data_IF_987948188383
#
_entry.id   IF_987948188383
#
_cell.length_a   1.000
_cell.length_b   1.000
_cell.length_c   1.000
_cell.angle_alpha   90.00
_cell.angle_beta   90.00
_cell.angle_gamma   90.00
#
_symmetry.space_group_name_H-M   'P 1'
#
loop_
_entity.id
_entity.type
_entity.pdbx_description
1 polymer ?
#
# COMPACT_ATOMS: atom_id res chain seq x y z
N UNK A 1 -6.23 13.56 5.79
CA UNK A 1 -6.55 12.77 5.86
C UNK A 1 -7.56 11.64 5.08
N UNK A 2 -8.87 12.64 4.60
CA UNK A 2 -9.15 11.96 3.65
C UNK A 2 -8.42 11.59 2.33
N UNK A 3 -7.77 11.98 2.17
CA UNK A 3 -6.99 11.40 0.70
C UNK A 3 -6.60 9.71 1.38
N UNK A 4 -6.30 9.71 2.17
CA UNK A 4 -5.60 8.49 2.63
C UNK A 4 -7.22 7.24 2.66
N UNK A 5 -7.99 7.69 2.81
CA UNK A 5 -9.35 6.52 2.11
C UNK A 5 -9.46 6.44 0.54
N UNK A 6 -9.20 7.65 0.37
CA UNK A 6 -9.64 7.69 -1.74
C UNK A 6 -8.84 6.17 -2.02
N UNK A 7 -8.04 5.27 -1.47
CA UNK A 7 -7.12 4.17 -2.11
C UNK A 7 -7.98 3.01 -1.64
N UNK A 8 -8.91 2.67 -1.08
CA UNK A 8 -9.99 1.92 0.11
C UNK A 8 -10.87 1.10 -1.56
N UNK A 9 -11.28 2.05 -2.84
CA UNK A 9 -11.80 1.76 -4.07
C UNK A 9 -10.80 0.80 -4.75
N UNK A 10 -9.73 0.72 -4.48
CA UNK A 10 -8.50 -0.17 -5.15
C UNK A 10 -8.56 -1.55 -4.58
N UNK A 11 -8.81 -1.41 -3.44
CA UNK A 11 -8.12 -2.90 -2.43
C UNK A 11 -9.83 -3.42 -2.38
N UNK A 12 -9.53 -5.12 -3.31
CA UNK A 12 -10.29 -6.14 -3.09
C UNK A 12 -11.15 -6.14 -1.65
N UNK A 13 -12.25 -6.98 -1.67
CA UNK A 13 -13.45 -7.58 -0.59
C UNK A 13 -12.10 -8.50 0.62
N UNK A 14 -12.18 -8.41 1.39
CA UNK A 14 -11.05 -9.10 2.29
C UNK A 14 -10.13 -9.23 2.51
N UNK A 15 -8.91 -8.63 1.54
CA UNK A 15 -8.14 -8.56 1.41
C UNK A 15 -7.20 -8.23 2.79
N UNK A 16 -6.08 -8.80 2.34
CA UNK A 16 -4.72 -8.97 3.70
C UNK A 16 -4.35 -7.37 3.21
N UNK A 17 -4.15 -6.54 3.80
CA UNK A 17 -3.41 -5.19 3.74
C UNK A 17 -2.17 -5.01 4.36
N UNK A 18 -0.60 -4.43 4.24
CA UNK A 18 0.33 -4.26 4.63
C UNK A 18 0.62 -2.81 4.64
N UNK A 19 0.34 -1.79 5.35
CA UNK A 19 0.47 -0.27 5.43
C UNK A 19 2.01 -0.03 5.84
N UNK A 20 2.85 0.25 4.99
CA UNK A 20 4.96 0.10 4.66
C UNK A 20 5.18 1.66 5.78
N UNK A 21 5.71 1.41 6.61
CA UNK A 21 5.90 2.61 6.74
C UNK A 21 4.96 3.34 7.69
N UNK A 22 4.05 3.39 8.17
CA UNK A 22 2.87 3.54 8.74
C UNK A 22 2.75 5.03 9.62
N UNK A 23 3.72 5.24 9.92
CA UNK A 23 4.02 6.88 10.63
C UNK A 23 3.02 7.10 11.21
N UNK A 24 2.24 7.95 11.53
CA UNK A 24 1.23 8.55 11.95
C UNK A 24 0.04 7.74 11.97
N UNK A 25 0.22 6.46 11.13
CA UNK A 25 -0.97 5.21 10.82
C UNK A 25 -2.05 5.90 9.69
N UNK A 26 -0.86 6.98 8.45
CA UNK A 26 -1.81 6.76 6.86
C UNK A 26 -0.76 6.32 6.37
N UNK A 27 -1.88 5.50 5.08
CA UNK A 27 -3.05 5.55 5.12
C UNK A 27 -3.81 4.36 6.06
N UNK A 28 -3.27 3.49 6.81
CA UNK A 28 -4.24 2.28 7.30
C UNK A 28 -4.59 2.30 8.14
N UNK A 29 -4.70 3.23 9.11
CA UNK A 29 -5.92 3.09 9.93
C UNK A 29 -7.13 3.71 9.10
N UNK A 30 -7.15 4.62 8.86
CA UNK A 30 -8.06 5.30 8.11
C UNK A 30 -9.13 4.29 7.37
N UNK A 31 -8.20 3.31 6.31
CA UNK A 31 -8.33 2.01 5.67
C UNK A 31 -8.92 0.86 6.82
N UNK A 32 -8.65 1.19 7.62
CA UNK A 32 -9.14 -0.51 8.64
C UNK A 32 -10.74 0.20 9.00
N UNK A 33 -10.49 1.77 9.04
CA UNK A 33 -11.84 2.09 10.07
C UNK A 33 -13.52 2.47 8.78
N UNK A 34 -12.43 2.85 7.38
CA UNK A 34 -14.06 2.78 6.30
C UNK A 34 -13.72 1.05 5.74
N UNK A 35 -13.18 0.34 5.90
CA UNK A 35 -13.45 -1.02 5.46
C UNK A 35 -13.37 -2.20 6.66
N UNK A 36 -14.20 -2.83 6.91
CA UNK A 36 -14.08 -3.28 8.75
C UNK A 36 -13.75 -5.02 7.82
N UNK A 37 -13.95 -5.05 6.44
CA UNK A 37 -13.79 -6.56 6.25
C UNK A 37 -12.32 -6.68 5.55
N UNK A 38 -11.02 -5.86 6.06
CA UNK A 38 -9.82 -6.05 5.80
C UNK A 38 -9.02 -6.37 7.08
N UNK A 39 -8.18 -7.04 6.83
CA UNK A 39 -7.27 -7.38 7.85
C UNK A 39 -5.60 -6.41 7.69
N UNK A 40 -5.30 -5.65 8.24
CA UNK A 40 -4.44 -4.90 8.29
C UNK A 40 -3.41 -4.68 9.29
N UNK A 41 -1.68 -4.59 8.37
CA UNK A 41 -0.77 -5.01 9.15
C UNK A 41 0.00 -3.12 9.16
N UNK A 42 0.17 -2.75 10.63
CA UNK A 42 1.00 -1.62 10.27
C UNK A 42 2.15 -1.39 10.78
N UNK A 43 3.11 -1.50 9.31
CA UNK A 43 4.79 -2.20 9.35
C UNK A 43 5.62 -0.75 9.75
N UNK A 44 5.91 -0.74 10.96
CA UNK A 44 7.34 1.18 11.30
C UNK A 44 7.91 0.45 11.73
N UNK A 45 9.26 1.23 11.37
CA UNK A 45 10.50 0.88 11.99
C UNK A 45 11.11 1.47 13.60
N UNK A 46 10.22 2.78 13.77
CA UNK A 46 10.37 3.28 14.78
C UNK A 46 9.68 3.01 16.02
N UNK A 47 10.32 2.79 17.33
CA UNK A 47 9.55 2.30 18.32
C UNK A 47 8.65 3.15 18.67
N UNK A 48 9.20 4.41 18.56
CA UNK A 48 8.67 5.58 19.61
C UNK A 48 6.40 5.36 18.27
N UNK A 49 6.83 5.29 17.17
CA UNK A 49 5.29 5.35 16.32
C UNK A 49 5.19 4.02 16.69
N UNK A 50 5.79 2.35 16.88
CA UNK A 50 4.69 1.86 17.15
C UNK A 50 3.91 1.89 17.99
N UNK A 51 4.63 2.80 19.19
CA UNK A 51 3.95 2.25 20.44
C UNK A 51 2.51 3.23 20.50
N UNK A 52 2.74 4.66 19.38
CA UNK A 52 1.36 5.03 19.38
C UNK A 52 0.61 4.76 18.26
N UNK A 53 0.91 3.78 17.07
CA UNK A 53 0.14 3.13 16.48
C UNK A 53 -0.72 2.07 17.46
N UNK A 54 0.14 1.04 18.83
CA UNK A 54 -0.32 0.55 19.37
C UNK A 54 -1.77 0.91 20.15
N UNK A 55 -1.24 2.44 21.02
CA UNK A 55 -2.07 2.57 21.54
C UNK A 55 -3.49 3.10 21.12
N UNK A 56 -3.26 3.95 19.25
CA UNK A 56 -4.73 4.56 19.08
C UNK A 56 -5.56 2.80 18.06
N UNK A 57 -4.26 1.78 17.79
CA UNK A 57 -5.63 0.65 17.65
C UNK A 57 -5.86 0.04 18.67
N UNK A 58 -5.54 0.28 19.95
CA UNK A 58 -6.24 -0.42 21.09
C UNK A 58 -7.20 0.71 21.45
N UNK A 59 -7.25 2.27 21.40
CA UNK A 59 -8.29 2.95 22.09
C UNK A 59 -9.45 3.26 20.56
N UNK A 60 -9.33 3.33 19.46
CA UNK A 60 -9.78 2.81 18.85
C UNK A 60 -10.88 1.58 18.32
N UNK A 61 -10.58 0.38 19.18
CA UNK A 61 -11.04 -1.11 19.28
C UNK A 61 -10.75 -1.56 17.86
N UNK A 62 -9.94 -1.22 17.55
CA UNK A 62 -9.52 -2.18 16.10
C UNK A 62 -8.75 -3.61 16.25
N UNK A 63 -8.03 -3.90 17.29
CA UNK A 63 -7.04 -5.05 17.66
C UNK A 63 -7.56 -6.51 16.94
N UNK A 64 -8.62 -6.44 17.25
CA UNK A 64 -9.37 -7.66 16.45
C UNK A 64 -8.67 -8.24 14.87
N UNK A 65 -8.27 -7.05 14.07
CA UNK A 65 -7.76 -6.85 12.81
C UNK A 65 -6.93 -6.14 12.20
N UNK A 66 -6.27 -5.14 13.19
CA UNK A 66 -5.28 -4.70 13.20
C UNK A 66 -4.20 -4.78 13.89
N UNK A 67 -3.40 -5.11 13.41
CA UNK A 67 -1.73 -5.34 14.02
C UNK A 67 -0.78 -4.19 13.87
N UNK A 68 0.22 -3.98 14.49
CA UNK A 68 1.16 -3.32 14.60
C UNK A 68 2.41 -3.91 15.14
N UNK A 69 3.13 -4.16 13.58
CA UNK A 69 4.72 -4.38 13.71
C UNK A 69 6.04 -3.93 13.37
N UNK A 70 6.51 -4.01 14.25
CA UNK A 70 8.49 -2.95 14.35
C UNK A 70 8.61 -4.00 13.25
N UNK A 71 9.10 -3.30 12.82
CA UNK A 71 10.04 -3.97 11.13
C UNK A 71 10.39 -3.04 9.79
N UNK A 72 11.02 -3.25 9.11
CA UNK A 72 11.36 -2.65 8.07
C UNK A 72 10.73 -3.44 6.89
N UNK A 73 10.12 -2.85 5.54
CA UNK A 73 9.52 -3.63 4.56
C UNK A 73 10.28 -4.87 4.04
N UNK A 74 11.68 -4.80 4.08
CA UNK A 74 12.46 -6.32 3.80
C UNK A 74 12.81 -6.91 4.60
N UNK A 75 12.59 -6.84 5.59
CA UNK A 75 13.05 -7.92 6.73
C UNK A 75 11.94 -8.71 6.51
N UNK A 76 10.03 -8.47 6.07
CA UNK A 76 9.34 -8.89 6.74
C UNK A 76 9.19 -9.66 5.41
N UNK A 77 8.78 -11.11 5.97
CA UNK A 77 8.34 -12.22 5.31
C UNK A 77 7.08 -12.78 5.00
N UNK A 78 6.02 -11.76 5.48
CA UNK A 78 4.64 -12.30 5.25
C UNK A 78 4.16 -11.85 4.03
N UNK A 79 3.00 -12.81 3.46
CA UNK A 79 2.64 -11.69 2.15
C UNK A 79 1.20 -11.22 2.40
N UNK A 80 0.70 -10.44 1.47
CA UNK A 80 -0.61 -9.84 1.16
C UNK A 80 -0.81 -9.60 0.11
N UNK A 81 -1.97 -9.17 -0.07
CA UNK A 81 -2.79 -9.51 -1.29
C UNK A 81 -2.45 -7.79 -1.55
N UNK A 82 -2.38 -6.49 -0.84
CA UNK A 82 -2.34 -5.45 -0.88
C UNK A 82 -1.38 -4.57 0.14
N UNK A 83 -0.04 -3.65 -1.36
CA UNK A 83 0.65 -3.38 -0.10
C UNK A 83 0.33 -1.83 -0.06
N UNK A 84 0.06 -1.24 1.04
CA UNK A 84 -0.14 0.37 0.55
C UNK A 84 1.25 1.25 1.34
N UNK A 85 1.34 2.17 0.86
CA UNK A 85 2.32 3.04 1.53
C UNK A 85 2.27 4.52 1.03
N UNK A 86 2.41 5.93 1.79
CA UNK A 86 2.44 7.28 1.36
C UNK A 86 3.68 7.80 2.31
N UNK A 87 4.43 8.87 1.13
CA UNK A 87 5.74 9.44 1.75
C UNK A 87 6.80 8.18 2.27
N UNK A 88 7.09 7.75 1.83
CA UNK A 88 7.83 6.68 2.38
C UNK A 88 9.57 6.31 1.34
N UNK A 89 9.08 7.08 0.28
CA UNK A 89 10.43 6.95 -0.59
C UNK A 89 9.68 7.22 -2.29
N UNK A 90 10.86 7.23 -3.21
CA UNK A 90 10.68 7.32 -4.49
C UNK A 90 10.29 5.70 -5.22
N UNK A 91 9.24 5.69 -5.84
CA UNK A 91 8.59 4.65 -6.33
C UNK A 91 9.52 3.03 -6.50
N UNK A 92 10.91 3.48 -7.02
CA UNK A 92 11.43 2.41 -7.34
C UNK A 92 12.04 1.63 -6.55
N UNK A 93 12.71 2.98 -5.48
CA UNK A 93 13.23 2.27 -4.56
C UNK A 93 12.14 1.22 -3.51
N UNK A 94 11.05 2.09 -3.58
CA UNK A 94 9.86 1.39 -2.43
C UNK A 94 9.47 0.58 -3.21
N UNK A 95 9.70 0.13 -4.71
CA UNK A 95 8.87 -1.09 -5.23
C UNK A 95 10.58 -2.25 -4.53
N UNK A 96 11.55 -1.79 -4.71
CA UNK A 96 12.87 -2.43 -4.52
C UNK A 96 12.44 -3.29 -2.67
N UNK A 97 11.95 -2.57 -2.11
CA UNK A 97 12.22 -3.07 -0.70
C UNK A 97 10.65 -3.89 -0.49
N UNK A 98 9.49 -4.12 -0.85
CA UNK A 98 8.23 -4.21 -0.72
C UNK A 98 7.76 -5.49 -2.05
N UNK A 99 8.02 -5.51 -3.12
CA UNK A 99 8.09 -6.30 -4.19
C UNK A 99 7.20 -7.64 -3.65
N UNK A 100 8.26 -8.59 -2.72
CA UNK A 100 8.28 -10.00 -1.95
C UNK A 100 6.61 -9.89 -1.50
N UNK A 101 6.88 -8.90 -0.72
CA UNK A 101 5.39 -8.90 -0.14
C UNK A 101 4.12 -8.89 -0.32
N UNK A 102 3.97 -8.17 -1.94
CA UNK A 102 2.91 -8.86 -2.70
C UNK A 102 2.69 -9.79 -4.21
N UNK A 103 3.68 -9.94 -4.14
CA UNK A 103 3.91 -11.05 -5.76
C UNK A 103 3.95 -12.24 -4.98
N UNK A 104 3.44 -13.38 -5.88
CA UNK A 104 3.07 -12.96 -7.37
C UNK A 104 2.03 -12.15 -8.24
N UNK A 105 0.78 -12.25 -6.48
CA UNK A 105 -0.36 -11.86 -7.37
C UNK A 105 -1.60 -10.41 -6.70
N UNK A 106 -0.55 -9.92 -5.59
CA UNK A 106 -1.37 -8.86 -4.98
C UNK A 106 -0.58 -7.70 -6.13
N UNK A 107 -0.63 -6.54 -5.56
CA UNK A 107 -0.33 -5.63 -5.94
C UNK A 107 -0.18 -4.30 -4.43
N UNK A 108 1.07 -3.68 -5.66
CA UNK A 108 1.24 -2.02 -4.54
C UNK A 108 0.40 -1.36 -4.46
N UNK A 109 -0.02 -0.21 -3.89
CA UNK A 109 -1.12 1.58 -4.00
C UNK A 109 0.50 2.09 -3.11
N UNK A 110 0.70 3.12 -3.76
CA UNK A 110 1.41 3.91 -3.52
C UNK A 110 0.62 5.23 -3.73
N UNK A 111 0.45 5.80 -2.53
CA UNK A 111 -0.07 7.08 -2.78
C UNK A 111 0.97 8.44 -2.82
N UNK A 112 1.03 9.05 -4.46
CA UNK A 112 1.82 9.73 -4.60
C UNK A 112 1.49 11.36 -5.11
N UNK A 113 0.35 11.75 -5.02
CA UNK A 113 -0.64 12.90 -5.68
C UNK A 113 -0.18 13.49 -6.78
N UNK A 114 0.28 14.38 -7.01
CA UNK A 114 0.82 15.37 -8.30
C UNK A 114 2.48 14.69 -8.65
N UNK A 115 3.07 13.72 -8.07
CA UNK A 115 4.12 13.08 -8.88
C UNK A 115 4.10 11.96 -9.19
N UNK A 116 2.43 11.52 -9.29
CA UNK A 116 2.86 10.07 -9.60
C UNK A 116 3.66 9.82 -11.06
N UNK A 117 3.00 10.54 -11.93
CA UNK A 117 3.65 9.95 -13.19
C UNK A 117 5.14 10.02 -14.03
N UNK A 118 5.59 11.07 -12.85
CA UNK A 118 7.09 11.42 -12.81
C UNK A 118 7.76 10.55 -12.21
N UNK A 119 7.13 9.58 -11.00
CA UNK A 119 7.82 8.83 -10.41
C UNK A 119 7.63 7.12 -11.20
N UNK A 120 6.66 7.30 -12.17
CA UNK A 120 6.61 5.57 -12.77
C UNK A 120 7.84 5.95 -13.98
N UNK A 121 7.70 6.81 -14.40
CA UNK A 121 9.09 7.32 -15.74
C UNK A 121 10.59 6.72 -15.24
N UNK A 122 11.20 7.63 -14.14
CA UNK A 122 11.71 7.46 -13.36
C UNK A 122 12.22 5.98 -12.62
N UNK A 123 10.92 5.03 -12.06
CA UNK A 123 11.17 3.84 -11.68
C UNK A 123 11.18 2.76 -13.17
N UNK A 124 10.92 3.00 -14.44
CA UNK A 124 10.84 2.11 -15.52
C UNK A 124 12.34 1.02 -15.81
N UNK A 125 13.00 1.72 -15.33
CA UNK A 125 14.40 0.48 -15.43
C UNK A 125 14.03 -0.83 -14.22
N UNK A 126 13.79 -0.13 -13.31
CA UNK A 126 13.32 -1.08 -11.83
C UNK A 126 12.17 -1.90 -12.56
N UNK A 127 11.17 -1.59 -12.46
CA UNK A 127 9.77 -1.81 -12.97
C UNK A 127 10.10 -3.39 -13.83
N UNK A 128 10.66 -2.65 -15.19
CA UNK A 128 10.86 -3.86 -16.20
C UNK A 128 11.97 -5.02 -15.58
N UNK A 129 13.27 -4.91 -15.05
CA UNK A 129 14.01 -5.86 -13.67
C UNK A 129 13.35 -6.39 -13.57
N UNK A 130 12.17 -6.27 -12.73
CA UNK A 130 11.37 -7.29 -11.63
C UNK A 130 10.33 -7.79 -12.11
N UNK A 131 9.87 -7.44 -13.98
CA UNK A 131 8.66 -7.48 -14.86
C UNK A 131 7.38 -7.19 -13.87
N UNK A 132 7.48 -5.96 -13.85
CA UNK A 132 6.68 -5.55 -13.01
C UNK A 132 6.03 -4.10 -14.18
N UNK A 133 4.68 -3.86 -13.83
CA UNK A 133 4.04 -2.74 -14.70
C UNK A 133 3.31 -1.69 -13.39
N UNK A 134 3.22 -0.70 -13.71
CA UNK A 134 3.10 0.41 -13.17
C UNK A 134 1.57 0.90 -13.91
N UNK A 135 0.71 1.73 -13.16
CA UNK A 135 -0.28 2.35 -13.75
C UNK A 135 -1.03 3.58 -12.62
N UNK A 136 -0.90 4.69 -13.09
CA UNK A 136 -1.38 6.00 -12.17
C UNK A 136 -2.75 5.79 -11.95
N UNK A 137 -3.89 5.18 -11.44
CA UNK A 137 -5.04 5.66 -11.00
C UNK A 137 -5.47 7.27 -10.13
N UNK A 138 -6.55 7.92 -10.62
CA UNK A 138 -7.21 8.66 -10.23
C UNK A 138 -8.24 8.35 -9.29
N UNK A 139 -7.96 8.73 -7.88
CA UNK A 139 -9.23 8.80 -7.20
C UNK A 139 -9.65 9.51 -5.88
N UNK A 140 -10.74 9.37 -5.39
CA UNK A 140 -11.16 10.46 -4.56
C UNK A 140 -11.97 9.82 -3.38
N UNK A 141 -11.23 10.25 -2.24
CA UNK A 141 -12.63 9.82 -1.21
C UNK A 141 -14.18 9.86 -1.25
N UNK A 142 -14.13 10.92 -1.74
CA UNK A 142 -16.05 11.24 -1.77
C UNK A 142 -15.88 12.11 -2.98
N UNK A 143 -16.72 12.05 -3.77
CA UNK A 143 -17.19 13.29 -4.59
C UNK A 143 -17.13 14.67 -4.63
N UNK A 144 -17.17 15.36 -2.99
CA UNK A 144 -16.75 16.22 -3.06
C UNK A 144 -15.39 16.80 -2.84
N UNK A 145 -14.70 15.99 -2.44
CA UNK A 145 -13.25 16.28 -2.43
C UNK A 145 -12.41 15.86 -3.72
N UNK A 146 -10.92 16.58 -3.27
CA UNK A 146 -10.16 16.98 -4.70
C UNK A 146 -9.51 15.58 -5.07
N UNK A 147 -9.13 15.31 -6.17
CA UNK A 147 -8.70 13.88 -6.47
C UNK A 147 -7.37 13.83 -6.14
N UNK A 148 -7.14 12.47 -5.78
CA UNK A 148 -5.35 11.91 -5.21
C UNK A 148 -4.96 11.47 -6.67
N UNK A 149 -3.89 10.91 -6.59
CA UNK A 149 -3.14 10.06 -7.83
C UNK A 149 -2.19 8.99 -6.88
N UNK A 150 -3.01 7.54 -7.03
CA UNK A 150 -2.16 6.22 -6.69
C UNK A 150 -1.27 5.93 -7.48
N UNK A 151 -0.11 5.27 -7.48
CA UNK A 151 0.39 4.23 -8.97
C UNK A 151 0.15 3.16 -7.93
N UNK A 152 -0.60 2.49 -8.97
CA UNK A 152 -0.92 0.77 -8.70
C UNK A 152 0.60 -0.38 -9.29
N UNK A 153 1.09 -0.86 -8.56
CA UNK A 153 2.11 -2.26 -9.02
C UNK A 153 1.52 -3.55 -9.08
N UNK A 154 1.97 -3.97 -10.38
CA UNK A 154 1.83 -5.41 -9.92
C UNK A 154 2.30 -6.53 -10.97
N UNK A 155 2.62 -7.44 -10.93
CA UNK A 155 2.99 -8.62 -11.64
C UNK A 155 2.68 -8.38 -13.32
N UNK A 156 3.80 -8.13 -14.25
CA UNK A 156 3.10 -8.75 -16.01
C UNK A 156 2.49 -9.61 -15.62
N UNK A 157 1.02 -10.36 -15.93
CA UNK A 157 0.24 -11.15 -16.39
C UNK A 157 0.97 -12.34 -17.38
N UNK A 158 0.96 -13.14 -17.02
CA UNK A 158 1.13 -13.91 -18.50
C UNK A 158 0.11 -13.63 -18.65
N UNK A 159 -0.05 -13.23 -20.39
CA UNK A 159 -1.11 -14.15 -20.83
C UNK A 159 -1.02 -14.93 -21.43
N UNK A 160 -2.21 -15.60 -20.94
CA UNK A 160 -2.44 -17.08 -21.60
C UNK A 160 -2.19 -17.08 -23.31
N UNK A 161 -1.02 -17.32 -23.68
CA UNK A 161 -0.88 -17.38 -25.06
C UNK A 161 -1.91 -18.26 -25.67
N UNK A 162 -2.60 -18.33 -26.96
CA UNK A 162 -3.74 -18.93 -27.09
C UNK A 162 -3.22 -19.81 -27.50
N UNK A 163 -3.07 -21.15 -27.32
CA UNK A 163 -3.00 -22.63 -27.57
C UNK A 163 -3.60 -22.46 -28.92
N UNK A 164 -2.60 -22.90 -30.11
CA UNK A 164 -2.98 -23.09 -32.10
C UNK A 164 -3.30 -24.46 -31.25
#
# INVERSE_FOLDING_TARGET
MLNSVAVASLIPAEASVVDVGSGAGLPGIPLAIARPDLSVVLLESLLRRVTFLADVVAELGLGDRVRVVRGRAEECTEHFDVVTARAVAPLGRLVGWADHLFLPSGQLLALKGSSADKEVAEAQAVLRKRRLVADVQAVRAAASLEETFVVRVRSVSRETRPVR
#
